data_IF_989596917353
#
_entry.id   IF_989596917353
#
_cell.length_a   1.000
_cell.length_b   1.000
_cell.length_c   1.000
_cell.angle_alpha   90.00
_cell.angle_beta   90.00
_cell.angle_gamma   90.00
#
_symmetry.space_group_name_H-M   'P 1'
#
loop_
_entity.id
_entity.type
_entity.pdbx_description
1 polymer ?
#
# COMPACT_ATOMS: atom_id res chain seq x y z
N UNK A 1 -7.36 -37.91 -4.46
CA UNK A 1 -7.25 -36.66 -5.03
C UNK A 1 -8.42 -36.21 -4.02
N UNK A 2 -9.66 -36.23 -4.07
CA UNK A 2 -10.89 -35.57 -3.75
C UNK A 2 -10.91 -36.09 -2.40
N UNK A 3 -10.55 -37.17 -1.41
CA UNK A 3 -10.81 -37.12 -0.38
C UNK A 3 -10.31 -36.27 0.48
N UNK A 4 -9.16 -36.00 -0.09
CA UNK A 4 -8.12 -35.04 0.78
C UNK A 4 -8.55 -33.35 0.61
N UNK A 5 -9.27 -33.20 -0.56
CA UNK A 5 -9.93 -31.82 -0.93
C UNK A 5 -11.00 -31.84 0.11
N UNK A 6 -11.88 -33.01 0.27
CA UNK A 6 -13.01 -32.64 1.11
C UNK A 6 -12.59 -32.75 2.38
N UNK A 7 -11.80 -32.81 3.05
CA UNK A 7 -11.35 -32.96 4.19
C UNK A 7 -10.72 -31.25 5.08
N UNK A 8 -9.60 -30.90 3.79
CA UNK A 8 -9.60 -29.60 4.05
C UNK A 8 -10.74 -28.38 4.00
N UNK A 9 -11.52 -28.79 3.23
CA UNK A 9 -12.92 -27.95 3.46
C UNK A 9 -13.54 -28.29 4.63
N UNK A 10 -14.07 -29.48 5.27
CA UNK A 10 -14.61 -29.39 6.22
C UNK A 10 -13.84 -28.97 7.24
N UNK A 11 -12.88 -28.93 7.76
CA UNK A 11 -12.16 -28.36 8.70
C UNK A 11 -12.01 -26.90 8.51
N UNK A 12 -12.13 -26.65 7.34
CA UNK A 12 -11.72 -24.91 7.21
C UNK A 12 -13.30 -24.36 7.42
N UNK A 13 -14.57 -25.39 7.29
CA UNK A 13 -16.42 -25.22 7.56
C UNK A 13 -16.13 -24.80 9.08
N UNK A 14 -15.81 -26.08 9.94
CA UNK A 14 -15.57 -25.85 11.17
C UNK A 14 -14.99 -24.68 11.42
N UNK A 15 -13.90 -24.54 11.23
CA UNK A 15 -13.39 -23.14 12.00
C UNK A 15 -13.98 -21.89 11.44
N UNK A 16 -14.61 -21.62 10.64
CA UNK A 16 -15.39 -20.69 9.88
C UNK A 16 -17.25 -20.79 10.94
N UNK A 17 -17.02 -21.52 11.33
CA UNK A 17 -18.82 -22.24 12.30
C UNK A 17 -17.81 -21.00 13.55
N UNK A 18 -16.84 -21.79 14.06
CA UNK A 18 -16.29 -21.17 15.18
C UNK A 18 -15.85 -20.10 15.41
N UNK A 19 -15.32 -19.21 14.27
CA UNK A 19 -15.08 -18.05 14.17
C UNK A 19 -16.78 -16.95 14.01
N UNK A 20 -17.59 -17.77 13.24
CA UNK A 20 -19.27 -17.22 13.23
C UNK A 20 -19.81 -17.03 14.90
N UNK A 21 -19.79 -17.98 15.79
CA UNK A 21 -20.21 -17.94 17.15
C UNK A 21 -19.28 -17.33 17.59
N UNK A 22 -18.68 -17.00 17.73
CA UNK A 22 -17.53 -16.16 18.06
C UNK A 22 -17.67 -14.31 17.96
N UNK A 23 -18.09 -14.12 17.16
CA UNK A 23 -18.52 -12.85 16.28
C UNK A 23 -20.19 -12.84 16.73
N UNK A 24 -20.50 -13.52 17.42
CA UNK A 24 -21.93 -13.35 17.79
C UNK A 24 -22.99 -13.47 16.36
N UNK A 25 -23.00 -14.41 15.35
CA UNK A 25 -23.16 -14.20 14.49
C UNK A 25 -24.26 -15.54 14.22
N UNK A 26 -25.60 -15.47 13.44
CA UNK A 26 -26.19 -16.50 13.44
C UNK A 26 -25.59 -17.90 12.17
N UNK A 27 -26.46 -18.77 12.53
CA UNK A 27 -25.76 -19.88 11.58
C UNK A 27 -25.65 -19.61 9.72
N UNK A 28 -26.76 -18.89 9.72
CA UNK A 28 -27.16 -17.91 8.14
C UNK A 28 -26.32 -16.67 7.83
N UNK A 29 -25.82 -16.79 8.65
CA UNK A 29 -24.71 -14.71 8.44
C UNK A 29 -23.31 -15.33 8.18
N UNK A 30 -23.24 -16.32 7.48
CA UNK A 30 -21.67 -16.43 6.61
C UNK A 30 -21.34 -15.43 5.74
N UNK A 31 -22.44 -14.83 5.07
CA UNK A 31 -21.85 -13.94 4.27
C UNK A 31 -21.46 -12.51 5.22
N UNK A 32 -22.18 -11.97 6.02
CA UNK A 32 -21.60 -10.93 6.96
C UNK A 32 -20.56 -11.64 7.96
N UNK A 33 -20.36 -13.32 8.02
CA UNK A 33 -18.80 -12.79 8.45
C UNK A 33 -17.79 -13.20 7.80
N UNK A 34 -17.77 -13.00 6.54
CA UNK A 34 -17.03 -12.59 5.90
C UNK A 34 -16.81 -11.15 5.23
N UNK A 35 -17.72 -10.51 5.31
CA UNK A 35 -17.75 -9.03 5.46
C UNK A 35 -17.10 -8.53 6.50
N UNK A 36 -16.99 -8.96 7.90
CA UNK A 36 -16.32 -8.77 8.87
C UNK A 36 -15.09 -8.68 9.17
N UNK A 37 -14.64 -10.26 8.44
CA UNK A 37 -13.58 -10.71 8.26
C UNK A 37 -12.36 -9.73 6.82
N UNK A 38 -13.18 -9.15 6.21
CA UNK A 38 -12.62 -8.76 4.68
C UNK A 38 -12.47 -6.88 5.47
N UNK A 39 -13.58 -6.75 6.29
CA UNK A 39 -12.93 -5.11 6.73
C UNK A 39 -11.65 -5.33 8.28
N UNK A 40 -11.69 -6.17 8.89
CA UNK A 40 -10.66 -6.62 9.78
C UNK A 40 -9.30 -6.85 9.13
N UNK A 41 -9.23 -7.61 7.89
CA UNK A 41 -7.88 -7.81 6.62
C UNK A 41 -7.72 -6.30 6.33
N UNK A 42 -8.41 -5.81 5.79
CA UNK A 42 -8.61 -4.87 4.79
C UNK A 42 -7.49 -3.87 6.04
N UNK A 43 -8.33 -3.59 7.27
CA UNK A 43 -7.47 -1.95 8.26
C UNK A 43 -5.93 -3.09 8.32
N UNK A 44 -6.06 -4.41 8.36
CA UNK A 44 -4.70 -5.02 8.59
C UNK A 44 -3.54 -4.51 8.18
N UNK A 45 -4.12 -4.62 6.96
CA UNK A 45 -3.05 -4.66 4.98
C UNK A 45 -2.95 -2.91 5.11
N UNK A 46 -3.95 -2.14 5.66
CA UNK A 46 -3.80 -0.61 5.71
C UNK A 46 -2.53 -0.15 6.77
N UNK A 47 -2.47 -0.91 7.85
CA UNK A 47 -1.68 -0.81 9.08
C UNK A 47 -0.21 -0.92 7.90
N UNK A 48 -0.23 -2.02 8.04
CA UNK A 48 0.95 -2.61 7.39
C UNK A 48 2.00 -1.89 6.09
N UNK A 49 0.67 -1.27 5.68
CA UNK A 49 1.45 -0.48 4.01
C UNK A 49 1.61 1.26 4.93
N UNK A 50 1.43 1.77 6.05
CA UNK A 50 1.83 2.90 6.86
C UNK A 50 2.66 2.43 7.78
N UNK A 51 3.77 0.96 7.71
CA UNK A 51 5.04 0.70 8.56
C UNK A 51 4.83 0.23 9.65
N UNK A 52 3.41 0.56 10.09
CA UNK A 52 2.74 -0.15 11.40
C UNK A 52 3.02 -1.87 11.89
N UNK A 53 3.31 -2.11 12.63
CA UNK A 53 3.68 -3.43 13.40
C UNK A 53 2.22 -3.89 14.35
N UNK A 54 1.43 -4.91 13.83
CA UNK A 54 0.17 -5.26 14.09
C UNK A 54 0.78 -6.45 14.87
N UNK A 55 0.10 -6.43 16.56
CA UNK A 55 0.69 -7.52 17.65
C UNK A 55 -0.64 -7.54 17.72
N UNK A 56 -0.52 -9.08 18.14
CA UNK A 56 -1.99 -9.71 19.09
C UNK A 56 -1.46 -9.68 20.65
N UNK A 57 -2.41 -9.05 21.50
CA UNK A 57 -2.28 -9.19 23.03
C UNK A 57 -2.90 -10.19 23.72
N UNK A 58 -2.54 -11.57 23.89
CA UNK A 58 -3.20 -12.04 24.68
C UNK A 58 -2.58 -12.32 26.45
N UNK A 59 -3.44 -11.56 27.27
CA UNK A 59 -2.76 -11.44 28.72
C UNK A 59 -1.69 -10.63 28.41
N UNK A 60 -0.40 -11.03 29.05
CA UNK A 60 0.38 -10.70 29.17
C UNK A 60 1.57 -10.87 27.72
N UNK A 61 1.10 -11.81 27.27
CA UNK A 61 1.75 -12.07 25.71
C UNK A 61 1.15 -11.34 25.07
N UNK A 62 2.63 -11.04 24.03
CA UNK A 62 2.16 -10.56 22.95
C UNK A 62 3.36 -10.39 21.93
N UNK A 63 2.58 -11.13 20.54
CA UNK A 63 2.77 -11.70 19.50
C UNK A 63 2.81 -11.22 18.66
N UNK A 64 3.38 -10.89 17.74
CA UNK A 64 3.81 -10.01 16.19
C UNK A 64 2.66 -11.05 15.65
N UNK A 65 2.03 -10.13 14.43
CA UNK A 65 1.27 -10.83 13.63
C UNK A 65 2.12 -11.06 12.46
N UNK A 66 2.30 -12.95 12.21
CA UNK A 66 3.21 -13.05 10.65
C UNK A 66 2.57 -13.80 10.20
N UNK A 67 2.23 -13.00 8.93
CA UNK A 67 1.16 -14.10 7.86
C UNK A 67 2.19 -13.60 6.39
N UNK A 68 1.99 -14.66 5.30
CA UNK A 68 3.13 -14.60 4.54
C UNK A 68 2.12 -13.49 3.40
N UNK A 69 0.73 -13.49 3.31
CA UNK A 69 -0.14 -12.69 2.77
C UNK A 69 0.78 -10.90 3.24
N UNK A 70 0.99 -10.71 4.75
CA UNK A 70 1.09 -9.42 5.08
C UNK A 70 2.43 -9.14 4.45
N UNK A 71 3.79 -10.49 4.64
CA UNK A 71 4.91 -9.97 4.19
C UNK A 71 5.48 -9.81 2.60
N UNK A 72 4.43 -10.17 2.17
CA UNK A 72 4.58 -10.22 0.42
C UNK A 72 3.68 -8.72 0.05
N UNK A 73 2.84 -7.83 1.04
CA UNK A 73 2.54 -6.80 0.80
C UNK A 73 3.23 -5.63 1.71
N UNK A 74 4.78 -5.71 2.46
CA UNK A 74 5.38 -5.04 2.95
C UNK A 74 6.99 -5.14 2.05
N UNK A 75 6.83 -6.56 1.41
CA UNK A 75 8.29 -6.20 0.44
C UNK A 75 7.79 -5.38 -1.22
N UNK A 76 6.74 -5.78 -1.11
CA UNK A 76 6.15 -4.70 -2.65
C UNK A 76 6.40 -3.41 -2.27
N UNK A 77 5.87 -2.58 -1.03
CA UNK A 77 6.56 -1.17 -0.62
C UNK A 77 7.56 -0.94 -0.76
N UNK A 78 8.83 -2.22 0.21
CA UNK A 78 10.25 -1.88 -0.08
C UNK A 78 10.44 -1.88 -1.47
N UNK A 79 9.80 -2.21 -2.09
CA UNK A 79 9.84 -1.80 -4.06
C UNK A 79 9.31 -0.38 -4.51
N UNK A 80 8.74 0.38 -3.76
CA UNK A 80 7.93 1.15 -3.92
C UNK A 80 8.69 2.84 -3.80
N UNK A 81 9.43 3.61 -4.73
CA UNK A 81 9.68 4.89 -4.97
C UNK A 81 11.32 5.85 -4.23
N UNK A 82 12.07 4.10 -4.20
CA UNK A 82 13.52 4.49 -3.65
C UNK A 82 14.33 3.40 -3.79
N UNK A 83 14.05 2.48 -4.78
CA UNK A 83 15.65 1.93 -5.07
C UNK A 83 16.79 2.85 -5.21
N UNK A 84 17.69 2.79 -4.31
CA UNK A 84 18.11 3.60 -3.92
C UNK A 84 19.48 3.44 -5.78
N UNK A 85 19.18 4.86 -6.32
CA UNK A 85 20.10 4.42 -7.73
C UNK A 85 21.43 4.64 -6.94
N UNK A 86 21.91 3.55 -7.31
CA UNK A 86 23.06 3.39 -7.30
C UNK A 86 24.10 3.27 -8.29
N UNK A 87 24.18 4.85 -8.58
CA UNK A 87 25.15 5.46 -10.06
C UNK A 87 26.71 4.48 -9.82
N UNK A 88 26.94 3.84 -10.96
CA UNK A 88 28.75 4.03 -10.92
C UNK A 88 29.33 5.60 -11.16
N UNK A 89 30.59 5.09 -10.79
CA UNK A 89 31.22 6.56 -10.81
C UNK A 89 31.15 7.22 -12.02
N UNK A 90 31.10 6.48 -13.35
CA UNK A 90 31.22 7.00 -14.54
C UNK A 90 29.54 7.74 -14.26
N UNK A 91 28.57 7.55 -13.80
CA UNK A 91 26.88 7.43 -14.06
C UNK A 91 26.97 9.31 -13.18
N UNK A 92 27.62 9.00 -11.44
CA UNK A 92 28.28 10.36 -11.12
C UNK A 92 28.83 11.48 -11.70
N UNK A 93 30.09 11.17 -12.44
CA UNK A 93 30.86 12.42 -13.40
C UNK A 93 29.97 13.25 -14.59
N UNK A 94 29.06 11.81 -14.51
CA UNK A 94 28.25 12.13 -16.30
C UNK A 94 27.18 13.12 -15.34
N UNK A 95 26.32 12.83 -13.91
CA UNK A 95 25.27 13.79 -13.44
C UNK A 95 26.18 14.60 -13.04
N UNK A 96 27.12 15.20 -12.17
CA UNK A 96 27.90 16.16 -11.84
C UNK A 96 28.61 16.93 -13.07
N UNK A 97 28.12 16.53 -13.98
CA UNK A 97 28.59 17.49 -15.42
C UNK A 97 27.20 18.06 -16.03
N UNK A 98 26.34 17.18 -15.84
CA UNK A 98 24.62 17.74 -16.39
C UNK A 98 24.17 19.10 -15.18
N UNK A 99 24.52 18.68 -13.97
CA UNK A 99 24.30 19.70 -12.52
C UNK A 99 24.79 21.00 -12.84
N UNK A 100 26.31 21.08 -13.05
CA UNK A 100 27.25 22.34 -13.54
C UNK A 100 26.86 23.09 -14.54
N UNK A 101 26.24 22.00 -15.86
CA UNK A 101 26.17 23.13 -16.61
C UNK A 101 25.03 24.37 -16.85
N UNK A 102 23.97 24.12 -15.23
CA UNK A 102 22.98 24.99 -14.24
C UNK A 102 21.91 24.93 -15.60
N UNK A 103 20.78 24.49 -14.92
CA UNK A 103 19.47 24.74 -15.48
C UNK A 103 18.91 25.66 -15.47
N UNK A 104 18.59 26.72 -16.77
CA UNK A 104 17.53 27.48 -17.22
C UNK A 104 16.80 27.05 -17.45
N UNK A 105 15.67 26.77 -16.42
CA UNK A 105 14.20 26.20 -16.34
C UNK A 105 13.03 27.51 -17.62
N UNK A 106 12.61 26.61 -18.30
CA UNK A 106 11.76 27.08 -18.91
C UNK A 106 10.60 28.48 -18.62
N UNK A 107 10.62 29.56 -19.35
CA UNK A 107 9.64 30.77 -18.74
C UNK A 107 8.39 30.17 -18.12
N UNK A 108 7.72 29.08 -18.84
CA UNK A 108 6.75 28.39 -18.87
C UNK A 108 6.89 28.10 -16.81
N UNK A 109 7.38 27.21 -16.77
CA UNK A 109 7.91 26.42 -15.62
C UNK A 109 8.36 27.24 -14.50
N UNK A 110 9.37 28.87 -14.64
CA UNK A 110 9.27 29.79 -13.85
C UNK A 110 7.88 30.07 -13.05
N UNK A 111 7.45 30.14 -14.26
CA UNK A 111 5.57 30.97 -14.06
C UNK A 111 4.81 30.34 -13.09
N UNK A 112 4.92 28.82 -13.75
CA UNK A 112 4.25 27.81 -12.43
C UNK A 112 4.49 27.15 -11.36
N UNK A 113 6.20 27.50 -10.97
CA UNK A 113 6.61 27.25 -9.76
C UNK A 113 6.40 28.87 -8.92
N UNK A 114 6.53 30.01 -9.31
CA UNK A 114 6.51 31.16 -9.26
C UNK A 114 4.55 31.29 -8.40
N UNK A 115 3.89 30.43 -9.20
CA UNK A 115 2.13 30.35 -8.75
C UNK A 115 2.13 29.49 -7.87
N UNK A 116 2.78 28.72 -7.55
CA UNK A 116 3.00 27.77 -7.06
C UNK A 116 3.11 28.05 -5.48
N UNK A 117 4.00 29.20 -5.53
CA UNK A 117 4.89 29.96 -4.13
C UNK A 117 4.04 30.71 -3.55
N UNK A 118 2.57 31.30 -4.32
CA UNK A 118 1.73 31.99 -3.48
C UNK A 118 0.80 31.59 -2.90
N UNK A 119 0.67 32.56 -1.56
CA UNK A 119 -0.71 31.79 -0.92
C UNK A 119 -1.87 31.75 -1.50
N UNK A 120 -2.42 32.65 -1.92
CA UNK A 120 -3.73 32.61 -2.73
C UNK A 120 -3.50 31.73 -3.96
N UNK A 121 -3.59 30.30 -3.73
CA UNK A 121 -3.38 29.60 -5.19
C UNK A 121 -4.56 29.87 -6.14
N UNK A 122 -4.68 30.60 -7.40
CA UNK A 122 -5.72 30.31 -8.09
C UNK A 122 -4.87 29.29 -9.06
N UNK A 123 -5.39 28.61 -9.80
CA UNK A 123 -4.86 26.98 -10.66
C UNK A 123 -5.03 28.26 -11.99
N UNK A 124 -4.24 27.70 -12.95
CA UNK A 124 -3.83 28.07 -14.23
C UNK A 124 -5.26 27.55 -15.26
N UNK A 125 -5.23 28.92 -15.89
CA UNK A 125 -6.28 28.34 -16.58
C UNK A 125 -6.11 27.48 -18.30
N UNK A 126 -6.35 26.59 -18.40
CA UNK A 126 -5.46 25.47 -18.91
C UNK A 126 -6.64 25.70 -20.54
N UNK A 127 -5.94 26.57 -21.41
CA UNK A 127 -6.55 26.35 -22.76
C UNK A 127 -5.97 25.80 -23.50
N UNK A 128 -6.76 24.63 -24.02
CA UNK A 128 -6.40 23.73 -25.26
C UNK A 128 -6.01 24.62 -26.21
N UNK A 129 -5.00 24.43 -27.62
CA UNK A 129 -5.33 24.60 -28.31
C UNK A 129 -6.21 23.42 -29.58
N UNK A 130 -7.15 23.90 -30.06
CA UNK A 130 -7.81 23.29 -30.92
C UNK A 130 -6.49 22.38 -31.93
N UNK A 131 -6.97 20.88 -32.17
CA UNK A 131 -5.90 20.16 -32.90
C UNK A 131 -6.80 20.42 -34.67
N UNK A 132 -5.56 21.10 -35.22
CA UNK A 132 -5.73 21.09 -36.84
C UNK A 132 -5.76 19.62 -36.88
#
# INVERSE_FOLDING_TARGET
MARFQALTNAVLEAELDLLRERFGLGPNQKADLLREMAVIAGWVARQMQQGRVIEARCGDMVERLQHPALERSSAAENRSAGERLVLSDAEVERLATLLERGFDPPPALRAALANLAQAPRRPPSLRWSPLD
#
